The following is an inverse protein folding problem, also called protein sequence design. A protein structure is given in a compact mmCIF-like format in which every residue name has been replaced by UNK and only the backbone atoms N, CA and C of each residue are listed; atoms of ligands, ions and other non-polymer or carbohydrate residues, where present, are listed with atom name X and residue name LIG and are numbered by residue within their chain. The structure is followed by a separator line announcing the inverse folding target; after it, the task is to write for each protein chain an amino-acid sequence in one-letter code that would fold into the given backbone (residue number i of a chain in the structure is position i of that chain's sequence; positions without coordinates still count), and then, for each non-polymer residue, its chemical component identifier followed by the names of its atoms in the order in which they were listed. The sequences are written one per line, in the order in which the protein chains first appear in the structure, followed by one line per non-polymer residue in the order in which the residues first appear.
data_IF_023723901105
#
_entry.id   IF_023723901105
#
_cell.length_a   1.000
_cell.length_b   1.000
_cell.length_c   1.000
_cell.angle_alpha   90.00
_cell.angle_beta   90.00
_cell.angle_gamma   90.00
#
_symmetry.space_group_name_H-M   'P 1'
#
loop_
_entity.id
_entity.type
_entity.pdbx_description
1 polymer ?
#
# COMPACT_ATOMS: atom_id res chain seq x y z
N UNK A 1 -17.22 16.02 31.39
CA UNK A 1 -16.15 16.59 30.70
C UNK A 1 -14.80 17.09 31.53
N UNK A 2 -13.98 15.79 32.07
CA UNK A 2 -13.30 15.97 33.26
C UNK A 2 -11.67 16.10 32.49
N UNK A 3 -11.42 17.46 32.88
CA UNK A 3 -10.00 17.58 32.49
C UNK A 3 -9.06 16.84 33.41
N UNK A 4 -8.28 16.19 32.85
CA UNK A 4 -7.28 15.50 34.00
C UNK A 4 -5.70 15.65 33.96
N UNK A 5 -5.81 16.63 35.32
CA UNK A 5 -4.39 17.45 34.94
C UNK A 5 -2.59 16.89 34.95
N UNK A 6 -2.24 17.69 34.22
CA UNK A 6 -0.72 17.27 33.89
C UNK A 6 -0.12 17.00 35.03
N UNK A 7 -0.72 16.50 36.52
CA UNK A 7 0.37 16.35 37.36
C UNK A 7 -0.26 15.18 38.24
N UNK A 8 0.80 13.89 37.40
CA UNK A 8 0.53 12.44 38.09
C UNK A 8 1.39 11.64 36.64
N UNK A 9 2.04 10.58 37.27
CA UNK A 9 2.71 10.44 36.22
C UNK A 9 2.74 9.12 35.25
N UNK A 10 1.27 9.07 35.12
CA UNK A 10 0.89 8.82 33.67
C UNK A 10 2.07 9.06 32.35
N UNK A 11 2.62 7.94 32.10
CA UNK A 11 3.49 7.80 30.71
C UNK A 11 2.76 8.37 29.66
N UNK A 12 3.46 9.30 29.15
CA UNK A 12 3.24 10.06 27.57
C UNK A 12 2.57 8.88 26.79
N UNK A 13 2.62 7.83 27.07
CA UNK A 13 1.47 6.75 26.08
C UNK A 13 0.63 6.57 26.15
N UNK A 14 0.56 6.62 27.34
CA UNK A 14 -1.45 6.27 28.29
C UNK A 14 -1.91 7.81 27.37
N UNK A 15 -1.73 8.64 27.77
CA UNK A 15 -2.36 10.02 26.81
C UNK A 15 -2.86 10.03 25.28
N UNK A 16 -1.71 9.29 24.50
CA UNK A 16 -1.70 8.80 22.88
C UNK A 16 -2.77 7.99 23.02
N UNK A 17 -2.72 6.92 23.66
CA UNK A 17 -3.83 5.55 23.48
C UNK A 17 -5.16 6.38 23.60
N UNK A 18 -5.24 7.24 24.93
CA UNK A 18 -6.54 7.33 25.34
C UNK A 18 -7.16 8.81 24.23
N UNK A 19 -6.36 9.48 23.26
CA UNK A 19 -6.51 10.31 22.34
C UNK A 19 -7.48 9.71 20.94
N UNK A 20 -6.48 8.29 20.99
CA UNK A 20 -6.82 7.79 19.95
C UNK A 20 -7.64 6.60 19.94
N UNK A 21 -8.46 6.05 21.12
CA UNK A 21 -9.53 5.10 21.65
C UNK A 21 -10.49 4.78 20.88
N UNK A 22 -11.27 5.63 19.86
CA UNK A 22 -12.40 5.70 19.50
C UNK A 22 -11.75 4.83 17.84
N UNK A 23 -10.32 5.18 17.60
CA UNK A 23 -9.95 4.79 16.32
C UNK A 23 -9.19 3.45 16.87
N UNK A 24 -8.92 2.63 17.76
CA UNK A 24 -8.31 1.93 18.79
C UNK A 24 -9.25 0.69 18.47
N UNK A 25 -10.54 0.79 19.10
CA UNK A 25 -11.48 -0.13 19.43
C UNK A 25 -12.39 0.08 18.13
N UNK A 26 -12.40 0.43 16.58
CA UNK A 26 -13.18 0.52 15.53
C UNK A 26 -13.73 -1.05 15.58
N UNK A 27 -12.65 -1.67 15.26
CA UNK A 27 -12.51 -3.52 15.12
C UNK A 27 -13.99 -4.04 16.01
N UNK A 28 -14.11 -3.33 16.76
CA UNK A 28 -15.37 -3.60 17.79
C UNK A 28 -16.86 -3.62 17.52
N UNK A 29 -17.00 -2.47 16.63
CA UNK A 29 -18.17 -2.08 15.47
C UNK A 29 -18.54 -2.62 14.40
N UNK A 30 -16.88 -3.32 13.70
CA UNK A 30 -16.62 -3.61 12.50
C UNK A 30 -15.86 -4.92 11.97
N UNK A 31 -16.63 -5.82 12.50
CA UNK A 31 -16.17 -7.24 12.45
C UNK A 31 -15.41 -7.62 10.86
N UNK A 32 -15.16 -6.53 10.01
CA UNK A 32 -13.94 -6.22 8.72
C UNK A 32 -12.68 -6.53 8.82
N UNK A 33 -13.04 -5.52 10.23
CA UNK A 33 -11.45 -4.39 10.78
C UNK A 33 -10.81 -5.83 11.44
N UNK A 34 -9.45 -5.95 11.53
CA UNK A 34 -8.51 -6.40 12.16
C UNK A 34 -8.34 -5.50 13.13
N UNK A 35 -8.22 -6.54 14.54
CA UNK A 35 -7.55 -5.81 15.54
C UNK A 35 -6.47 -4.84 15.87
N UNK A 36 -5.55 -5.31 15.04
CA UNK A 36 -3.89 -5.10 14.29
C UNK A 36 -3.59 -4.26 13.33
N UNK A 37 -2.94 -3.87 13.23
CA UNK A 37 -1.81 -3.11 11.81
C UNK A 37 -1.36 -4.46 10.86
N UNK A 38 -1.14 -5.03 11.62
CA UNK A 38 0.05 -6.05 10.92
C UNK A 38 0.02 -6.07 9.46
N UNK A 39 -1.17 -6.43 8.83
CA UNK A 39 -1.32 -6.32 7.25
C UNK A 39 -0.13 -4.94 7.07
N UNK A 40 -0.97 -4.00 7.57
CA UNK A 40 -0.46 -2.55 6.85
C UNK A 40 1.63 -2.62 6.81
N UNK A 41 1.28 -2.71 7.89
CA UNK A 41 2.93 -2.97 8.55
C UNK A 41 3.69 -3.80 7.79
N UNK A 42 3.21 -4.65 7.39
CA UNK A 42 3.95 -5.90 6.59
C UNK A 42 4.18 -5.58 5.27
N UNK A 43 3.28 -4.31 4.46
CA UNK A 43 2.80 -4.34 3.16
C UNK A 43 3.87 -3.20 3.16
N UNK A 44 3.84 -2.21 4.11
CA UNK A 44 5.06 -1.03 3.98
C UNK A 44 6.54 -1.39 4.67
N UNK A 45 6.74 -2.62 4.92
CA UNK A 45 7.72 -3.18 4.85
C UNK A 45 8.79 -3.31 3.73
N UNK A 46 8.39 -3.65 2.63
CA UNK A 46 9.08 -3.10 1.57
C UNK A 46 9.40 -1.92 1.25
N UNK A 47 8.68 -0.68 1.40
CA UNK A 47 8.70 0.65 1.17
C UNK A 47 10.35 0.70 2.45
N UNK A 48 10.17 0.61 3.52
CA UNK A 48 11.32 0.57 4.63
C UNK A 48 12.82 0.56 4.14
N UNK A 49 12.16 -1.10 3.64
CA UNK A 49 13.40 -1.84 3.45
C UNK A 49 13.87 -1.20 1.81
N UNK A 50 13.31 -0.54 0.77
CA UNK A 50 13.43 -0.15 -0.58
C UNK A 50 14.42 1.07 -0.48
N UNK A 51 13.88 2.13 0.96
CA UNK A 51 14.68 3.34 1.18
C UNK A 51 16.31 2.86 1.15
N UNK A 52 16.48 1.83 1.98
CA UNK A 52 18.39 1.64 1.88
C UNK A 52 18.69 1.58 0.66
N UNK A 53 18.46 1.01 -0.33
CA UNK A 53 18.50 1.11 -2.10
C UNK A 53 18.71 2.29 -2.43
N UNK A 54 17.97 2.92 -2.03
CA UNK A 54 17.53 4.19 -3.08
C UNK A 54 18.77 5.58 -2.90
N UNK A 55 19.99 5.35 -3.69
CA UNK A 55 21.04 6.34 -3.76
C UNK A 55 20.55 7.81 -3.53
N UNK A 56 19.41 8.01 -3.88
CA UNK A 56 19.72 9.93 -3.77
C UNK A 56 17.34 9.69 -3.75
N UNK A 57 17.48 10.19 -1.98
CA UNK A 57 16.28 10.25 -1.57
C UNK A 57 15.99 11.73 -0.97
N UNK A 58 15.24 12.32 -1.15
CA UNK A 58 15.32 14.01 -0.86
C UNK A 58 14.04 14.59 -1.37
N UNK A 59 13.82 13.86 -2.70
CA UNK A 59 12.56 15.29 -2.83
C UNK A 59 11.19 14.72 -2.28
N UNK A 60 9.81 15.59 -2.60
CA UNK A 60 8.62 14.85 -2.52
C UNK A 60 7.82 14.65 -3.73
N UNK A 61 8.23 14.93 -5.19
CA UNK A 61 7.88 14.56 -6.21
C UNK A 61 8.71 12.92 -6.42
N UNK A 62 10.03 12.63 -6.01
CA UNK A 62 10.28 11.21 -5.85
C UNK A 62 9.61 10.77 -4.89
N UNK A 63 9.25 11.27 -3.78
CA UNK A 63 8.36 10.18 -3.40
C UNK A 63 6.95 9.96 -3.70
N UNK A 64 6.44 10.82 -4.19
CA UNK A 64 4.73 10.65 -4.44
C UNK A 64 5.20 9.37 -5.85
N UNK A 65 6.25 9.50 -6.26
CA UNK A 65 6.24 8.54 -7.78
C UNK A 65 6.17 7.38 -6.90
N UNK A 66 7.81 6.63 -5.88
CA UNK A 66 7.85 5.90 -5.74
C UNK A 66 6.88 5.06 -5.14
N UNK A 67 6.02 6.41 -4.26
CA UNK A 67 4.71 5.57 -4.24
C UNK A 67 3.09 4.83 -5.06
N UNK A 68 3.47 5.45 -5.90
CA UNK A 68 2.36 5.38 -7.30
C UNK A 68 3.24 4.32 -7.60
N UNK A 69 4.33 4.06 -7.86
CA UNK A 69 4.96 2.40 -8.22
C UNK A 69 4.89 1.43 -7.35
N UNK A 70 4.88 1.89 -5.85
CA UNK A 70 4.65 0.17 -4.87
C UNK A 70 3.15 0.15 -4.62
N UNK A 71 2.45 0.44 -5.30
CA UNK A 71 0.82 1.36 -5.04
C UNK A 71 0.21 0.42 -6.68
N UNK A 72 1.17 0.43 -7.74
CA UNK A 72 0.89 -0.62 -8.60
C UNK A 72 1.43 -2.04 -8.34
N UNK A 73 2.74 -1.89 -7.64
CA UNK A 73 3.15 -3.29 -7.45
C UNK A 73 2.31 -4.14 -6.71
N UNK A 74 1.24 -3.35 -5.55
CA UNK A 74 1.06 -3.84 -4.52
C UNK A 74 -0.03 -4.49 -4.86
N UNK A 75 -0.91 -3.73 -6.07
CA UNK A 75 -2.11 -3.92 -6.89
C UNK A 75 -1.98 -5.15 -7.52
N UNK A 76 -0.88 -5.32 -8.16
CA UNK A 76 -0.77 -6.85 -8.99
C UNK A 76 -0.47 -8.19 -8.10
N UNK A 77 0.26 -7.56 -6.87
CA UNK A 77 0.74 -8.90 -6.13
C UNK A 77 -0.62 -8.92 -5.35
N UNK A 78 -1.44 -7.86 -5.04
CA UNK A 78 -3.27 -8.61 -4.56
C UNK A 78 -4.10 -8.84 -5.64
N UNK A 79 -3.54 -8.73 -7.36
CA UNK A 79 -4.11 -9.77 -7.85
C UNK A 79 -3.98 -11.20 -8.41
N UNK A 80 -2.87 -11.33 -7.91
CA UNK A 80 -1.90 -12.60 -7.80
C UNK A 80 -1.66 -12.44 -9.22
N UNK A 81 -0.93 -11.33 -9.79
CA UNK A 81 -0.10 -11.43 -10.68
C UNK A 81 1.40 -11.49 -10.34
N UNK A 82 2.17 -11.72 -11.09
CA UNK A 82 3.96 -11.72 -11.29
C UNK A 82 3.16 -9.84 -11.85
N UNK A 83 4.46 -9.35 -10.66
CA UNK A 83 4.57 -7.46 -10.90
C UNK A 83 5.72 -7.49 -11.88
N UNK A 84 6.66 -8.00 -12.09
CA UNK A 84 7.47 -7.47 -13.31
C UNK A 84 6.63 -7.90 -14.48
N UNK A 85 6.07 -9.22 -14.93
CA UNK A 85 5.10 -8.80 -16.13
C UNK A 85 4.14 -7.72 -16.30
N UNK A 86 3.73 -8.04 -14.75
CA UNK A 86 2.69 -6.85 -15.57
C UNK A 86 3.65 -5.35 -15.21
N UNK A 87 4.57 -4.81 -15.24
CA UNK A 87 4.61 -3.41 -15.32
C UNK A 87 5.46 -3.33 -16.72
N UNK A 88 5.94 -4.64 -17.16
CA UNK A 88 7.08 -4.75 -18.55
C UNK A 88 5.65 -4.84 -19.64
N UNK A 89 4.61 -5.63 -19.56
CA UNK A 89 3.44 -5.72 -20.34
C UNK A 89 2.90 -4.00 -20.08
N UNK A 90 2.21 -3.25 -18.91
CA UNK A 90 1.72 -2.03 -18.69
C UNK A 90 3.15 -1.10 -19.58
N UNK A 91 4.23 -0.76 -19.43
CA UNK A 91 5.00 0.22 -19.61
C UNK A 91 5.37 -0.12 -21.27
N UNK A 92 4.85 -1.64 -21.97
CA UNK A 92 5.35 -1.79 -23.21
C UNK A 92 3.90 -1.43 -24.28
N UNK A 93 2.83 -1.19 -23.77
CA UNK A 93 1.88 -0.57 -24.15
C UNK A 93 1.44 0.89 -24.20
N UNK A 94 1.86 1.88 -22.80
CA UNK A 94 1.45 2.56 -22.01
C UNK A 94 1.80 4.01 -23.27
N UNK A 95 2.80 3.60 -24.19
CA UNK A 95 3.31 4.96 -24.91
C UNK A 95 1.90 4.62 -26.58
N UNK A 96 1.59 3.62 -26.80
CA UNK A 96 0.38 4.06 -27.88
C UNK A 96 -1.13 3.48 -27.03
N UNK A 97 -1.33 4.04 -25.89
CA UNK A 97 -2.69 3.44 -25.31
C UNK A 97 -3.28 5.13 -25.15
N UNK A 98 -4.69 4.83 -25.53
CA UNK A 98 -5.46 6.64 -25.27
C UNK A 98 -5.55 6.47 -23.71
N UNK A 99 -5.00 7.38 -23.26
CA UNK A 99 -4.92 8.37 -22.19
C UNK A 99 -7.30 8.12 -21.70
N UNK A 100 -7.89 8.30 -22.51
CA UNK A 100 -9.08 7.76 -22.19
C UNK A 100 -9.60 6.35 -21.44
N UNK A 101 -8.40 5.43 -21.92
CA UNK A 101 -8.83 4.10 -21.44
C UNK A 101 -7.35 3.13 -20.97
N UNK A 102 -6.69 4.20 -20.25
CA UNK A 102 -5.82 3.68 -19.08
C UNK A 102 -6.38 2.99 -18.07
N UNK A 103 -7.72 2.98 -17.99
CA UNK A 103 -8.34 1.78 -16.87
C UNK A 103 -8.01 0.15 -17.28
N UNK A 104 -8.08 0.03 -18.41
CA UNK A 104 -7.69 -1.27 -19.40
C UNK A 104 -6.93 -1.94 -19.44
N UNK A 105 -5.57 -0.73 -18.75
CA UNK A 105 -3.69 -1.07 -18.23
C UNK A 105 -4.36 -1.83 -16.49
N UNK A 106 -5.20 -1.62 -15.71
CA UNK A 106 -5.35 -2.21 -14.16
C UNK A 106 -4.97 -3.50 -14.24
N UNK A 107 -4.45 -3.75 -13.09
CA UNK A 107 -4.44 -5.24 -12.67
C UNK A 107 -5.72 -5.79 -12.73
N UNK A 108 -6.60 -6.01 -12.30
CA UNK A 108 -7.99 -6.64 -12.51
C UNK A 108 -8.32 -7.16 -14.18
N UNK A 109 -8.01 -6.07 -15.11
CA UNK A 109 -8.45 -6.06 -16.70
C UNK A 109 -7.39 -6.90 -17.05
N UNK A 110 -5.93 -6.79 -16.65
CA UNK A 110 -5.38 -7.75 -16.90
C UNK A 110 -4.75 -9.25 -16.78
N UNK A 111 -5.71 -9.17 -15.50
CA UNK A 111 -5.21 -10.45 -14.64
C UNK A 111 -5.64 -11.77 -15.69
N UNK A 112 -6.70 -11.92 -16.15
CA UNK A 112 -6.57 -13.05 -17.06
C UNK A 112 -5.82 -13.39 -18.33
N UNK A 113 -5.29 -12.20 -18.82
CA UNK A 113 -4.54 -12.59 -20.30
C UNK A 113 -3.28 -12.63 -19.70
N UNK A 114 -2.61 -12.01 -18.42
CA UNK A 114 -1.62 -12.30 -18.01
C UNK A 114 -1.19 -13.92 -17.03
N UNK A 115 -1.94 -14.13 -16.65
CA UNK A 115 -2.38 -15.78 -15.72
C UNK A 115 -2.01 -16.54 -17.04
N UNK A 116 -2.87 -16.40 -18.28
CA UNK A 116 -3.01 -17.57 -19.32
C UNK A 116 -1.51 -17.30 -19.85
N UNK A 117 -0.68 -16.47 -19.83
CA UNK A 117 0.57 -15.85 -20.69
C UNK A 117 1.68 -17.01 -19.57
N UNK A 118 1.08 -16.77 -18.38
CA UNK A 118 2.39 -17.68 -17.15
C UNK A 118 2.15 -19.04 -17.05
N UNK A 119 1.31 -19.30 -17.86
CA UNK A 119 0.90 -21.10 -18.06
C UNK A 119 1.15 -21.80 -18.93
N UNK A 120 1.39 -20.78 -20.24
CA UNK A 120 2.12 -20.96 -21.09
C UNK A 120 3.37 -21.25 -21.33
N UNK A 121 4.46 -20.57 -20.82
CA UNK A 121 5.59 -20.48 -20.65
C UNK A 121 6.01 -21.34 -19.56
N UNK A 122 5.16 -22.12 -18.78
CA UNK A 122 6.06 -23.04 -17.94
C UNK A 122 6.12 -24.43 -18.55
#
# INVERSE_FOLDING_TARGET
MTTITKKGGVSPYGYYALARWHALTRYVDDGLLEIDNSAAERALRAVALGRKNFLFVGSDGGGERAAAMYSLIGSAKLNGLNPELYLSTVLARIAEHPISRIGELLPWNLADQLKTHSLQAA
#
